data_IF_735264363331
#
_entry.id   IF_735264363331
#
_cell.length_a   1.000
_cell.length_b   1.000
_cell.length_c   1.000
_cell.angle_alpha   90.00
_cell.angle_beta   90.00
_cell.angle_gamma   90.00
#
_symmetry.space_group_name_H-M   'P 1'
#
loop_
_entity.id
_entity.type
_entity.pdbx_description
1 polymer ?
#
# COMPACT_ATOMS: atom_id res chain seq x y z
N UNK A 1 22.05 71.52 31.86
CA UNK A 1 22.89 71.14 31.50
C UNK A 1 22.98 69.84 31.17
N UNK A 2 22.72 69.24 30.05
CA UNK A 2 22.35 69.12 28.87
C UNK A 2 21.51 67.69 28.29
N UNK A 3 20.30 67.85 27.75
CA UNK A 3 20.15 68.03 26.74
C UNK A 3 20.88 67.39 26.18
N UNK A 4 20.11 65.89 25.63
CA UNK A 4 19.79 65.37 24.19
C UNK A 4 18.70 64.51 23.71
N UNK A 5 17.97 65.70 23.34
CA UNK A 5 16.58 65.36 22.78
C UNK A 5 16.78 64.69 20.95
N UNK A 6 16.32 63.89 20.30
CA UNK A 6 16.35 63.92 18.98
C UNK A 6 17.60 62.98 18.36
N UNK A 7 17.04 61.84 17.82
CA UNK A 7 17.35 61.96 16.00
C UNK A 7 16.78 60.76 15.34
N UNK A 8 15.57 60.73 14.63
CA UNK A 8 15.49 59.05 13.63
C UNK A 8 14.50 58.21 14.67
N UNK A 9 13.27 58.65 15.12
CA UNK A 9 12.11 58.55 13.65
C UNK A 9 12.27 57.76 12.68
N UNK A 10 10.49 56.44 12.75
CA UNK A 10 10.22 55.79 11.81
C UNK A 10 11.63 54.93 11.27
N UNK A 11 10.80 53.74 11.99
CA UNK A 11 10.53 52.34 10.71
C UNK A 11 9.06 51.84 11.57
N UNK A 12 8.13 52.14 11.11
CA UNK A 12 6.82 51.48 11.32
C UNK A 12 7.37 50.51 10.26
N UNK A 13 7.80 49.59 10.75
CA UNK A 13 7.05 48.07 10.56
C UNK A 13 6.32 47.39 10.51
N UNK A 14 5.01 47.46 9.16
CA UNK A 14 3.44 47.28 9.17
C UNK A 14 3.31 45.87 9.39
N UNK A 15 2.33 45.56 10.15
CA UNK A 15 2.14 44.18 10.24
C UNK A 15 0.82 43.73 9.27
N UNK A 16 2.01 43.98 7.75
CA UNK A 16 1.41 43.37 6.56
C UNK A 16 2.94 43.28 5.32
N UNK A 17 2.52 42.19 6.14
CA UNK A 17 2.96 40.91 4.55
C UNK A 17 3.03 39.25 5.40
N UNK A 18 2.14 39.12 6.31
CA UNK A 18 1.39 38.03 6.02
C UNK A 18 0.46 38.30 4.90
N UNK A 19 1.42 37.97 3.71
CA UNK A 19 0.75 37.88 2.20
C UNK A 19 0.44 36.23 2.51
N UNK A 20 -0.61 35.77 2.44
CA UNK A 20 -0.94 34.79 2.21
C UNK A 20 -0.07 33.94 1.65
N UNK A 21 0.62 32.86 1.82
CA UNK A 21 1.03 31.49 1.94
C UNK A 21 0.01 30.28 1.42
N UNK A 22 -0.89 31.11 0.76
CA UNK A 22 -2.11 29.92 0.81
C UNK A 22 -1.60 28.78 -0.80
N UNK A 23 -0.10 28.40 -0.16
CA UNK A 23 0.32 27.41 -1.22
C UNK A 23 -0.36 25.89 -0.32
N UNK A 24 -0.25 24.56 -0.95
CA UNK A 24 -0.27 23.67 -0.58
C UNK A 24 1.04 23.18 -0.05
N UNK A 25 1.22 22.73 1.42
CA UNK A 25 2.52 22.31 1.86
C UNK A 25 2.58 20.78 1.29
N UNK A 26 4.13 20.35 1.05
CA UNK A 26 4.40 19.27 0.32
C UNK A 26 3.53 18.16 0.64
N UNK A 27 3.34 18.12 2.22
CA UNK A 27 2.59 16.70 2.44
C UNK A 27 1.50 17.08 1.87
N UNK A 28 0.57 17.92 1.69
CA UNK A 28 -0.66 17.97 1.01
C UNK A 28 -0.94 17.43 -0.77
N UNK A 29 0.63 18.07 -0.61
CA UNK A 29 0.75 18.24 -2.20
C UNK A 29 0.97 16.22 -2.47
N UNK A 30 1.82 16.09 -2.03
CA UNK A 30 2.24 14.22 -2.25
C UNK A 30 0.81 13.59 -1.88
N UNK A 31 -0.11 14.13 -0.61
CA UNK A 31 -1.32 13.24 -0.93
C UNK A 31 -2.62 13.63 -2.30
N UNK A 32 -2.41 14.63 -2.10
CA UNK A 32 -2.46 15.13 -3.81
C UNK A 32 -2.52 14.44 -5.03
N UNK A 33 -1.29 14.04 -5.07
CA UNK A 33 -0.30 13.31 -6.39
C UNK A 33 -0.82 11.68 -6.04
N UNK A 34 -0.46 11.38 -4.44
CA UNK A 34 -1.15 10.21 -4.18
C UNK A 34 -2.56 9.45 -4.91
N UNK A 35 -3.47 10.21 -4.65
CA UNK A 35 -5.01 10.28 -4.40
C UNK A 35 -4.86 10.33 -6.49
N UNK A 36 -4.33 11.25 -6.74
CA UNK A 36 -4.35 11.68 -8.50
C UNK A 36 -3.92 9.92 -8.91
N UNK A 37 -2.74 9.75 -8.54
CA UNK A 37 -2.61 8.76 -9.44
C UNK A 37 -2.95 7.36 -9.03
N UNK A 38 -3.52 6.93 -7.81
CA UNK A 38 -4.40 5.80 -7.55
C UNK A 38 -5.71 5.86 -8.43
N UNK A 39 -6.46 6.60 -8.42
CA UNK A 39 -7.66 7.41 -9.27
C UNK A 39 -7.06 7.22 -10.56
N UNK A 40 -6.01 7.52 -11.33
CA UNK A 40 -5.65 7.15 -12.57
C UNK A 40 -5.53 5.52 -12.89
N UNK A 41 -4.74 5.32 -11.84
CA UNK A 41 -4.37 3.77 -12.16
C UNK A 41 -5.69 2.97 -12.53
N UNK A 42 -6.57 3.15 -10.74
CA UNK A 42 -7.51 2.32 -10.71
C UNK A 42 -8.58 2.41 -12.30
N UNK A 43 -8.89 3.54 -12.93
CA UNK A 43 -9.35 4.04 -13.72
C UNK A 43 -9.05 3.25 -15.18
N UNK A 44 -7.57 3.36 -14.99
CA UNK A 44 -7.16 2.65 -16.46
C UNK A 44 -6.97 0.84 -16.15
N UNK A 45 -7.11 0.71 -14.94
CA UNK A 45 -7.49 -0.99 -14.47
C UNK A 45 -8.58 -1.03 -15.23
N UNK A 46 -9.76 -0.71 -14.63
CA UNK A 46 -11.43 -0.74 -15.26
C UNK A 46 -11.19 -1.01 -16.53
N UNK A 47 -10.75 0.52 -17.21
CA UNK A 47 -10.93 0.79 -18.67
C UNK A 47 -10.44 -0.06 -19.29
N UNK A 48 -9.36 -0.84 -19.10
CA UNK A 48 -8.77 -1.72 -20.11
C UNK A 48 -8.76 -3.40 -19.24
N UNK A 49 -9.63 -3.57 -18.83
CA UNK A 49 -9.79 -4.67 -17.42
C UNK A 49 -10.43 -5.90 -18.62
N UNK A 50 -9.67 -6.55 -18.75
CA UNK A 50 -9.98 -8.06 -19.37
C UNK A 50 -10.68 -9.10 -18.34
N UNK A 51 -12.26 -8.94 -19.74
CA UNK A 51 -13.43 -9.41 -18.88
C UNK A 51 -13.57 -10.65 -19.00
N UNK A 52 -12.56 -11.55 -18.84
CA UNK A 52 -12.34 -13.36 -18.46
C UNK A 52 -11.21 -13.27 -17.92
N UNK A 53 -11.21 -14.75 -17.12
CA UNK A 53 -10.20 -15.00 -16.31
C UNK A 53 -8.80 -15.22 -17.32
N UNK A 54 -8.08 -14.91 -16.35
CA UNK A 54 -6.92 -14.86 -17.60
C UNK A 54 -6.34 -16.18 -16.43
N UNK A 55 -5.22 -16.63 -17.23
CA UNK A 55 -4.52 -18.21 -16.81
C UNK A 55 -4.49 -18.68 -15.72
N UNK A 56 -3.51 -17.82 -14.74
CA UNK A 56 -3.36 -17.74 -13.35
C UNK A 56 -4.73 -17.43 -12.80
N UNK A 57 -6.30 -16.86 -12.95
CA UNK A 57 -7.29 -17.70 -12.02
C UNK A 57 -7.86 -18.99 -12.74
N UNK A 58 -7.50 -19.16 -13.08
CA UNK A 58 -7.95 -20.86 -13.53
C UNK A 58 -7.75 -21.91 -12.46
N UNK A 59 -6.73 -21.53 -11.63
CA UNK A 59 -6.30 -22.19 -10.22
C UNK A 59 -7.39 -22.14 -9.06
N UNK A 60 -8.19 -21.01 -9.56
CA UNK A 60 -9.45 -21.09 -8.91
C UNK A 60 -10.48 -21.79 -8.94
N UNK A 61 -10.84 -22.40 -10.35
CA UNK A 61 -12.20 -22.53 -11.12
C UNK A 61 -12.22 -24.24 -9.87
N UNK A 62 -10.96 -25.29 -9.92
CA UNK A 62 -11.09 -26.07 -8.76
C UNK A 62 -11.63 -26.15 -7.32
N UNK A 63 -10.85 -25.09 -6.95
CA UNK A 63 -11.24 -24.21 -5.48
C UNK A 63 -12.48 -24.31 -4.92
N UNK A 64 -13.36 -23.31 -6.29
CA UNK A 64 -14.47 -22.79 -5.92
C UNK A 64 -15.81 -23.94 -5.83
N UNK A 65 -15.17 -25.36 -6.96
CA UNK A 65 -16.24 -26.19 -6.85
C UNK A 65 -16.35 -26.76 -5.64
N UNK A 66 -14.90 -26.78 -5.02
CA UNK A 66 -14.59 -27.91 -3.69
C UNK A 66 -15.42 -26.84 -2.78
N UNK A 67 -15.48 -25.28 -2.69
CA UNK A 67 -15.98 -24.56 -2.36
C UNK A 67 -17.55 -24.65 -2.10
N UNK A 68 -18.01 -24.68 -2.90
CA UNK A 68 -19.78 -25.25 -3.34
C UNK A 68 -19.96 -26.43 -2.92
N UNK A 69 -19.15 -27.02 -3.27
CA UNK A 69 -19.97 -28.61 -2.79
C UNK A 69 -19.21 -28.98 -0.73
N UNK A 70 -18.68 -28.15 -0.49
CA UNK A 70 -18.82 -28.47 1.16
C UNK A 70 -17.36 -28.90 1.29
N UNK A 71 -16.27 -29.09 0.13
CA UNK A 71 -14.83 -30.09 0.52
C UNK A 71 -13.76 -29.07 0.53
N UNK A 72 -13.98 -27.85 1.04
CA UNK A 72 -12.57 -26.75 0.66
C UNK A 72 -11.26 -27.42 1.29
N UNK A 73 -11.21 -28.07 2.07
CA UNK A 73 -10.72 -28.56 3.08
C UNK A 73 -9.59 -29.85 2.48
N UNK A 74 -10.33 -30.36 1.60
CA UNK A 74 -9.74 -30.91 0.35
C UNK A 74 -9.45 -30.60 -0.60
N UNK A 75 -9.20 -29.62 -0.67
CA UNK A 75 -9.08 -29.13 -2.58
C UNK A 75 -7.48 -28.67 -2.27
N UNK A 76 -6.83 -28.08 -3.62
CA UNK A 76 -5.58 -27.01 -3.53
C UNK A 76 -5.65 -25.66 -3.00
N UNK A 77 -6.27 -25.82 -2.23
CA UNK A 77 -6.90 -24.04 -1.63
C UNK A 77 -5.33 -24.11 -0.34
N UNK A 78 -4.84 -25.13 0.11
CA UNK A 78 -3.93 -25.21 1.84
C UNK A 78 -2.62 -25.64 0.68
N UNK A 79 -2.87 -26.38 -0.55
CA UNK A 79 -1.46 -26.80 -1.26
C UNK A 79 -0.60 -26.10 -1.40
N UNK A 80 0.96 -26.63 -1.34
CA UNK A 80 2.16 -25.83 -1.28
C UNK A 80 1.99 -25.55 -3.02
N UNK A 81 2.12 -24.26 -3.45
CA UNK A 81 2.28 -23.92 -4.84
C UNK A 81 4.08 -24.32 -5.54
N UNK A 82 3.82 -25.15 -6.69
CA UNK A 82 5.10 -25.58 -7.08
C UNK A 82 6.34 -26.11 -5.83
N UNK A 83 5.93 -26.59 -4.82
CA UNK A 83 6.59 -26.72 -3.81
C UNK A 83 7.12 -25.82 -2.79
N UNK A 84 6.88 -24.43 -3.47
CA UNK A 84 7.55 -23.33 -2.91
C UNK A 84 7.21 -22.70 -1.90
N UNK A 85 6.03 -22.22 -2.19
CA UNK A 85 5.38 -21.10 -1.53
C UNK A 85 3.49 -21.47 -1.39
N UNK A 86 2.69 -20.70 -0.21
CA UNK A 86 1.39 -20.78 -0.24
C UNK A 86 0.98 -20.08 -0.70
N UNK A 87 -0.31 -20.07 -1.46
CA UNK A 87 -1.26 -18.95 -2.05
C UNK A 87 -2.76 -18.53 -1.71
N UNK A 88 -3.00 -19.52 -0.30
CA UNK A 88 -3.92 -19.43 0.65
C UNK A 88 -4.69 -18.19 0.53
N UNK A 89 -4.27 -16.86 1.43
CA UNK A 89 -4.45 -15.82 1.86
C UNK A 89 -4.85 -14.99 0.00
N UNK A 90 -4.64 -15.56 -0.96
CA UNK A 90 -4.77 -14.80 -2.39
C UNK A 90 -5.81 -15.52 -3.06
N UNK A 91 -5.61 -17.11 -2.41
CA UNK A 91 -7.37 -18.27 -3.11
C UNK A 91 -8.08 -17.38 -1.96
N UNK A 92 -8.31 -17.20 -0.30
CA UNK A 92 -9.59 -16.83 0.36
C UNK A 92 -10.00 -15.53 -0.21
N UNK A 93 -9.40 -15.01 -0.65
CA UNK A 93 -9.80 -13.24 -1.37
C UNK A 93 -10.22 -13.22 -2.61
N UNK A 94 -9.66 -14.36 -3.53
CA UNK A 94 -10.41 -14.86 -4.97
C UNK A 94 -11.13 -15.12 -5.04
N UNK A 95 -11.43 -16.44 -4.40
CA UNK A 95 -12.77 -17.24 -3.64
C UNK A 95 -13.98 -16.05 -3.33
N UNK A 96 -13.82 -15.03 -2.26
CA UNK A 96 -14.89 -14.33 -1.68
C UNK A 96 -15.46 -13.53 -2.69
N UNK A 97 -14.16 -12.75 -3.67
CA UNK A 97 -14.77 -11.88 -4.82
C UNK A 97 -15.12 -12.59 -6.08
N UNK A 98 -14.55 -13.89 -6.51
CA UNK A 98 -15.71 -14.68 -7.88
C UNK A 98 -17.06 -14.88 -7.01
N UNK A 99 -17.16 -15.32 -5.63
CA UNK A 99 -19.01 -15.91 -5.23
C UNK A 99 -19.08 -14.43 -4.95
N UNK A 100 -18.88 -12.91 -5.04
CA UNK A 100 -19.67 -11.76 -4.55
C UNK A 100 -19.84 -11.07 -6.13
N UNK A 101 -19.07 -11.51 -7.06
CA UNK A 101 -19.20 -11.29 -8.33
C UNK A 101 -19.31 -11.87 -9.62
N UNK A 102 -20.26 -13.37 -9.07
CA UNK A 102 -20.33 -14.48 -10.38
C UNK A 102 -19.23 -14.55 -10.55
N UNK A 103 -18.29 -14.61 -10.59
CA UNK A 103 -17.04 -14.89 -11.69
C UNK A 103 -16.22 -13.59 -12.31
N UNK A 104 -17.17 -12.61 -12.12
CA UNK A 104 -16.75 -11.18 -12.78
C UNK A 104 -15.49 -10.82 -12.41
N UNK A 105 -14.38 -10.61 -13.02
CA UNK A 105 -12.99 -10.27 -13.05
C UNK A 105 -12.62 -8.64 -12.14
N UNK A 106 -13.59 -7.88 -12.21
CA UNK A 106 -14.22 -6.40 -11.99
C UNK A 106 -13.55 -6.32 -10.03
N UNK A 107 -13.90 -7.34 -9.63
CA UNK A 107 -14.01 -7.03 -8.27
C UNK A 107 -12.31 -7.54 -7.76
N UNK A 108 -11.88 -8.46 -8.71
CA UNK A 108 -10.50 -9.25 -8.22
C UNK A 108 -9.78 -7.47 -8.42
N UNK A 109 -9.71 -7.16 -10.09
CA UNK A 109 -9.18 -6.12 -9.83
C UNK A 109 -9.28 -4.18 -8.44
N UNK A 110 -10.48 -4.78 -8.25
CA UNK A 110 -10.73 -3.65 -7.26
C UNK A 110 -9.77 -3.87 -6.13
N UNK A 111 -10.26 -5.04 -5.51
CA UNK A 111 -9.46 -5.55 -3.87
C UNK A 111 -8.07 -5.57 -4.65
N UNK A 112 -7.68 -6.01 -6.13
CA UNK A 112 -6.08 -5.84 -6.01
C UNK A 112 -5.47 -4.71 -6.00
N UNK A 113 -6.30 -3.50 -6.64
CA UNK A 113 -5.93 -1.86 -6.82
C UNK A 113 -5.82 -1.38 -5.71
N UNK A 114 -6.79 -1.59 -4.22
CA UNK A 114 -7.07 -1.71 -2.90
C UNK A 114 -6.03 -1.74 -2.14
N UNK A 115 -5.43 -3.00 -2.33
CA UNK A 115 -4.19 -3.83 -2.00
C UNK A 115 -3.10 -3.12 -2.03
N UNK A 116 -3.12 -3.11 -2.96
CA UNK A 116 -1.66 -1.50 -3.97
C UNK A 116 -1.87 -0.61 -3.41
N UNK A 117 -2.78 -0.11 -2.99
CA UNK A 117 -2.89 1.70 -2.43
C UNK A 117 -2.42 1.55 -1.13
N UNK A 118 -2.50 0.74 -0.13
CA UNK A 118 -2.60 0.21 1.26
C UNK A 118 -1.10 0.25 1.37
N UNK A 119 -0.68 -0.61 0.53
CA UNK A 119 0.68 -0.82 0.65
C UNK A 119 1.69 0.57 0.22
N UNK A 120 1.32 0.94 -1.12
CA UNK A 120 1.74 2.71 -1.38
C UNK A 120 1.72 3.72 -0.39
N UNK A 121 0.51 3.89 0.25
CA UNK A 121 -0.14 4.17 1.51
C UNK A 121 1.33 4.42 2.85
N UNK A 122 1.89 2.86 2.89
CA UNK A 122 2.77 2.88 4.24
C UNK A 122 3.77 3.42 3.72
N UNK A 123 4.41 2.58 2.70
CA UNK A 123 5.63 3.67 1.59
C UNK A 123 5.51 5.06 1.80
N UNK A 124 4.15 5.70 1.20
CA UNK A 124 4.57 7.11 1.42
C UNK A 124 4.45 7.71 2.74
N UNK A 125 3.55 6.79 4.04
CA UNK A 125 3.54 7.69 5.04
C UNK A 125 5.34 7.34 5.66
N UNK A 126 5.93 6.38 5.40
CA UNK A 126 7.63 6.20 5.88
C UNK A 126 8.12 7.20 5.01
N UNK A 127 8.22 7.45 3.58
CA UNK A 127 8.70 8.21 3.51
C UNK A 127 8.77 9.49 3.49
N UNK A 128 7.45 10.24 4.16
CA UNK A 128 7.23 11.20 4.49
C UNK A 128 7.90 11.92 5.97
N UNK A 129 7.59 10.38 6.46
CA UNK A 129 8.60 10.68 8.26
C UNK A 129 9.79 10.85 7.77
N UNK A 130 10.45 9.82 7.22
CA UNK A 130 12.08 9.95 7.45
C UNK A 130 12.46 10.46 6.40
N UNK A 131 12.16 11.08 5.49
CA UNK A 131 12.86 11.99 4.37
C UNK A 131 11.91 12.84 4.04
N UNK A 132 10.68 13.59 4.40
CA UNK A 132 10.04 14.65 4.10
C UNK A 132 10.65 16.13 4.12
N UNK A 133 11.30 16.25 5.32
CA UNK A 133 12.34 17.38 5.44
C UNK A 133 13.79 17.50 4.88
N UNK A 134 13.98 16.15 3.97
CA UNK A 134 15.36 16.68 3.57
C UNK A 134 15.14 16.12 1.97
N UNK A 135 13.58 15.54 1.24
CA UNK A 135 13.95 16.08 0.22
C UNK A 135 12.86 17.09 -0.47
N UNK A 136 13.51 17.12 -1.65
CA UNK A 136 12.51 18.16 -2.60
C UNK A 136 11.08 17.32 -3.04
N UNK A 137 9.97 18.25 -3.10
CA UNK A 137 8.72 17.79 -3.67
C UNK A 137 8.77 17.12 -5.04
N UNK A 138 9.77 16.97 -5.79
CA UNK A 138 10.04 16.70 -7.28
C UNK A 138 10.14 14.80 -6.69
N UNK A 139 11.01 14.75 -5.88
CA UNK A 139 11.72 13.75 -5.47
C UNK A 139 10.51 12.63 -4.31
N UNK A 140 10.14 13.25 -3.62
CA UNK A 140 8.45 12.97 -3.50
C UNK A 140 7.09 12.27 -4.46
N UNK A 141 7.13 13.05 -5.50
CA UNK A 141 6.46 12.36 -6.61
C UNK A 141 6.63 11.22 -6.98
N UNK A 142 8.28 11.34 -7.30
CA UNK A 142 9.18 9.78 -7.72
C UNK A 142 8.60 8.67 -6.81
N UNK A 143 8.60 8.72 -5.30
CA UNK A 143 8.47 7.94 -4.50
C UNK A 143 6.97 7.42 -4.58
N UNK A 144 5.79 8.19 -4.73
CA UNK A 144 4.42 8.14 -4.97
C UNK A 144 4.34 7.58 -6.27
N UNK A 145 5.07 7.84 -7.22
CA UNK A 145 4.97 7.21 -8.84
C UNK A 145 5.55 5.65 -8.61
N UNK A 146 6.51 5.48 -7.77
CA UNK A 146 6.88 4.29 -7.87
C UNK A 146 6.36 3.61 -6.80
N UNK A 147 5.79 3.57 -6.13
CA UNK A 147 4.99 2.93 -4.98
C UNK A 147 3.38 2.94 -5.57
N UNK A 148 3.11 3.36 -6.48
CA UNK A 148 1.90 3.10 -7.66
C UNK A 148 2.76 2.91 -8.99
N UNK A 149 3.37 2.08 -9.00
CA UNK A 149 3.89 2.07 -10.66
C UNK A 149 3.20 1.98 -11.51
N UNK A 150 2.85 2.60 -12.60
CA UNK A 150 1.98 2.16 -13.84
C UNK A 150 1.78 0.84 -14.52
N UNK A 151 3.27 0.45 -14.37
CA UNK A 151 3.69 -0.88 -15.28
C UNK A 151 2.61 -2.04 -14.28
N UNK A 152 2.36 -1.99 -13.08
CA UNK A 152 1.34 -2.85 -12.64
C UNK A 152 0.00 -2.83 -13.17
N UNK A 153 -0.34 -1.74 -13.81
CA UNK A 153 -1.76 -1.77 -15.00
C UNK A 153 -1.95 -3.13 -15.46
N UNK A 154 -0.89 -3.63 -16.21
CA UNK A 154 -0.76 -5.28 -16.24
C UNK A 154 -1.73 -6.20 -15.02
N UNK A 155 -0.46 -5.88 -13.88
CA UNK A 155 -0.59 -7.16 -13.19
C UNK A 155 -1.86 -6.99 -11.67
N UNK A 156 -2.33 -5.60 -12.25
CA UNK A 156 -3.47 -5.47 -11.72
C UNK A 156 -4.86 -6.13 -11.45
N UNK A 157 -4.51 -6.61 -12.63
CA UNK A 157 -5.51 -8.02 -13.33
C UNK A 157 -5.48 -9.11 -13.41
N UNK A 158 -4.04 -9.72 -12.97
CA UNK A 158 -4.09 -10.99 -12.59
C UNK A 158 -4.35 -11.56 -11.32
N UNK A 159 -5.21 -12.63 -11.15
CA UNK A 159 -5.06 -13.10 -9.78
C UNK A 159 -4.18 -13.73 -9.08
N UNK A 160 -2.82 -13.91 -9.36
CA UNK A 160 -1.39 -14.46 -8.68
C UNK A 160 -0.98 -12.99 -8.07
N UNK A 161 -1.31 -11.85 -8.93
CA UNK A 161 -0.79 -10.77 -8.46
C UNK A 161 -1.28 -10.46 -6.97
N UNK A 162 -2.78 -11.19 -6.62
CA UNK A 162 -3.47 -10.15 -5.35
C UNK A 162 -2.05 -11.08 -4.27
N UNK A 163 -1.99 -12.45 -4.60
CA UNK A 163 -0.53 -13.21 -3.71
C UNK A 163 0.29 -12.05 -3.32
N UNK A 164 0.96 -11.54 -4.19
CA UNK A 164 2.37 -10.93 -4.73
C UNK A 164 1.50 -9.64 -3.56
N UNK A 165 0.73 -8.85 -3.96
CA UNK A 165 0.00 -7.53 -3.10
C UNK A 165 -0.19 -7.87 -1.56
N UNK A 166 -0.67 -9.14 -1.22
CA UNK A 166 -0.45 -9.45 0.23
C UNK A 166 0.40 -9.83 0.65
N UNK A 167 1.80 -10.48 0.22
CA UNK A 167 2.99 -10.37 0.58
C UNK A 167 3.68 -9.10 0.87
N UNK A 168 3.30 -8.80 -0.31
CA UNK A 168 4.02 -7.09 -0.78
C UNK A 168 3.33 -6.30 1.16
N UNK A 169 2.25 -6.43 1.44
CA UNK A 169 1.63 -5.41 2.22
C UNK A 169 1.89 -6.28 3.81
N UNK A 170 2.09 -7.90 3.99
CA UNK A 170 2.37 -8.25 4.74
C UNK A 170 4.33 -8.21 5.40
N UNK A 171 4.68 -7.75 4.53
CA UNK A 171 6.10 -6.97 4.26
C UNK A 171 6.34 -5.72 5.00
N UNK A 172 5.18 -4.58 4.01
CA UNK A 172 5.49 -3.09 4.14
C UNK A 172 4.57 -2.59 5.49
N UNK A 173 3.47 -3.49 5.90
CA UNK A 173 2.67 -3.46 7.01
C UNK A 173 3.58 -3.58 8.11
N UNK A 174 3.97 -4.44 8.82
CA UNK A 174 5.05 -4.82 9.54
C UNK A 174 6.09 -3.97 10.03
N UNK A 175 6.82 -3.29 9.40
CA UNK A 175 7.47 -2.71 8.61
C UNK A 175 7.19 -1.21 9.64
N UNK A 176 5.98 -0.56 8.87
CA UNK A 176 5.63 0.54 8.90
C UNK A 176 5.14 0.64 11.10
N UNK A 177 4.76 -0.07 11.26
CA UNK A 177 3.93 -0.53 13.13
C UNK A 177 5.42 -0.47 13.29
N UNK A 178 6.15 -1.13 13.34
CA UNK A 178 7.22 -1.70 14.02
C UNK A 178 8.64 -0.68 14.22
N UNK A 179 8.32 0.27 12.96
CA UNK A 179 9.42 1.00 13.30
C UNK A 179 8.63 2.76 13.74
N UNK A 180 7.21 2.60 14.51
CA UNK A 180 6.82 3.99 14.64
C UNK A 180 7.28 4.76 15.96
N UNK A 181 8.47 4.50 16.31
CA UNK A 181 9.11 4.56 17.62
C UNK A 181 8.51 4.76 18.61
N UNK A 182 7.34 4.38 19.32
CA UNK A 182 6.80 3.69 20.06
C UNK A 182 6.55 2.27 20.19
N UNK A 183 6.50 1.75 21.47
CA UNK A 183 6.48 0.59 21.29
C UNK A 183 4.82 0.17 22.25
N UNK A 184 4.27 -0.74 21.11
CA UNK A 184 2.62 -0.65 21.27
C UNK A 184 2.24 -1.88 21.38
N UNK A 185 1.51 -2.58 22.20
CA UNK A 185 0.82 -3.98 21.41
C UNK A 185 -0.17 -4.46 20.94
N UNK A 186 -1.56 -3.60 20.51
CA UNK A 186 -1.86 -3.29 19.04
C UNK A 186 -1.11 -2.94 17.82
N UNK A 187 0.37 -2.69 17.75
CA UNK A 187 0.90 -2.32 16.51
C UNK A 187 2.06 -3.83 16.36
N UNK A 188 1.95 -4.06 17.58
CA UNK A 188 3.00 -5.73 17.73
C UNK A 188 1.67 -6.96 17.10
N UNK A 189 0.80 -6.40 17.72
CA UNK A 189 0.19 -8.14 17.06
C UNK A 189 -0.53 -7.88 15.69
N UNK A 190 -0.81 -6.08 14.97
CA UNK A 190 -1.07 -6.19 13.78
C UNK A 190 -0.02 -6.32 12.56
N UNK A 191 1.10 -6.26 13.50
CA UNK A 191 2.55 -6.38 12.42
C UNK A 191 2.56 -8.27 12.29
N UNK A 192 2.61 -8.92 13.71
CA UNK A 192 2.36 -10.42 13.38
C UNK A 192 1.11 -10.69 12.57
N UNK A 193 0.41 -10.32 12.91
CA UNK A 193 -0.97 -10.46 11.42
C UNK A 193 -0.37 -10.58 10.49
N UNK A 194 0.13 -9.11 9.80
CA UNK A 194 -0.16 -9.06 8.53
C UNK A 194 1.32 -9.90 8.06
N UNK A 195 2.14 -9.96 8.87
CA UNK A 195 3.45 -11.00 8.18
C UNK A 195 2.89 -12.56 8.16
N UNK A 196 1.99 -13.24 8.98
CA UNK A 196 1.39 -14.61 8.82
C UNK A 196 0.57 -14.39 7.72
N UNK A 197 -0.44 -13.17 7.22
CA UNK A 197 -1.00 -13.25 6.50
C UNK A 197 -0.57 -12.80 4.69
N UNK A 198 0.78 -12.11 4.90
CA UNK A 198 2.08 -12.50 3.43
C UNK A 198 2.41 -13.73 3.53
N UNK A 199 2.73 -14.25 4.61
CA UNK A 199 3.60 -15.51 4.26
C UNK A 199 2.55 -16.46 3.43
N UNK A 200 1.25 -16.82 4.11
CA UNK A 200 0.02 -17.35 3.27
C UNK A 200 -0.24 -17.00 2.18
N UNK A 201 0.06 -15.72 1.53
CA UNK A 201 0.16 -15.32 0.21
C UNK A 201 1.68 -15.86 -0.56
N UNK A 202 2.49 -15.79 -0.26
CA UNK A 202 3.51 -15.74 -1.03
C UNK A 202 4.98 -16.27 0.46
N UNK A 203 5.86 -16.98 -0.04
CA UNK A 203 6.96 -17.21 0.80
C UNK A 203 7.99 -16.32 1.05
N UNK A 204 7.38 -15.21 0.19
CA UNK A 204 8.85 -14.15 0.51
C UNK A 204 8.65 -12.98 1.78
N UNK A 205 7.73 -13.28 1.85
CA UNK A 205 6.92 -12.60 2.97
C UNK A 205 7.91 -12.89 4.55
N UNK A 206 8.25 -14.40 4.33
CA UNK A 206 9.25 -15.28 5.51
C UNK A 206 10.36 -14.38 5.74
N UNK A 207 10.70 -12.96 4.91
CA UNK A 207 11.81 -11.97 4.96
C UNK A 207 11.46 -11.62 6.09
N UNK A 208 10.02 -11.13 6.68
CA UNK A 208 10.37 -10.53 7.62
C UNK A 208 10.70 -10.98 9.25
N UNK A 209 10.91 -12.41 9.81
CA UNK A 209 10.97 -12.73 10.36
C UNK A 209 12.61 -12.36 10.76
N UNK A 210 13.50 -12.63 9.87
CA UNK A 210 14.71 -12.40 9.96
C UNK A 210 15.24 -10.88 10.23
N UNK A 211 14.31 -10.03 9.56
CA UNK A 211 14.52 -8.82 9.93
C UNK A 211 13.74 -7.79 11.23
N UNK A 212 12.79 -8.90 11.50
CA UNK A 212 12.61 -8.57 12.98
C UNK A 212 13.47 -8.28 13.75
N UNK A 213 13.94 -10.33 13.51
CA UNK A 213 14.83 -10.35 14.81
C UNK A 213 16.16 -9.78 14.86
N UNK A 214 16.91 -9.14 13.75
CA UNK A 214 17.82 -8.15 13.96
C UNK A 214 17.81 -7.06 14.56
N UNK A 215 16.19 -6.21 14.20
CA UNK A 215 16.06 -5.43 14.81
C UNK A 215 15.68 -5.12 15.84
N UNK A 216 15.57 -6.62 16.52
CA UNK A 216 15.44 -6.78 18.31
C UNK A 216 16.76 -6.89 18.68
N UNK A 217 17.83 -7.21 18.40
CA UNK A 217 19.34 -7.20 18.80
C UNK A 217 20.18 -6.19 18.75
#
# INVERSE_FOLDING_TARGET
MNDYNSINQVANVSPHSEGLRSGFSMRQLTWWVFFCAFGILTWLTFRWRIPILLWDHLDIVPIYQAWQDGHLGNSDFWKVHDGSHLHTAAYAILLLTTWLSEGQTWLDCLVSSLILAVCSFFIVRMALRDFGARLSVGWMYGFVLLALYPGHLINLQWGWQVAVFVSLLGVVAPVYLLTNGVISWPANFGAVACATVGVLGFSTALAVFPVAIWLLI
#
